data_IF_642524776511
#
_entry.id   IF_642524776511
#
_cell.length_a   1.000
_cell.length_b   1.000
_cell.length_c   1.000
_cell.angle_alpha   90.00
_cell.angle_beta   90.00
_cell.angle_gamma   90.00
#
_symmetry.space_group_name_H-M   'P 1'
#
loop_
_entity.id
_entity.type
_entity.pdbx_description
1 polymer ?
#
# COMPACT_ATOMS: atom_id res chain seq x y z
N UNK A 1 50.56 -22.30 -16.01
CA UNK A 1 50.63 -21.21 -14.81
C UNK A 1 49.60 -20.40 -15.75
N UNK A 2 48.27 -20.35 -15.77
CA UNK A 2 47.26 -19.35 -15.91
C UNK A 2 46.51 -18.72 -14.55
N UNK A 3 47.09 -17.08 -14.87
CA UNK A 3 46.54 -16.76 -13.81
C UNK A 3 45.10 -16.15 -13.81
N UNK A 4 44.10 -16.85 -13.17
CA UNK A 4 42.99 -16.65 -13.10
C UNK A 4 41.95 -15.64 -11.46
N UNK A 5 42.49 -14.61 -12.40
CA UNK A 5 41.74 -13.29 -11.41
C UNK A 5 40.40 -13.45 -11.48
N UNK A 6 39.86 -14.40 -10.81
CA UNK A 6 38.38 -14.17 -9.99
C UNK A 6 37.59 -12.79 -10.13
N UNK A 7 37.03 -12.30 -10.94
CA UNK A 7 36.63 -10.62 -10.70
C UNK A 7 34.90 -11.63 -10.07
N UNK A 8 34.76 -11.22 -9.03
CA UNK A 8 33.84 -11.32 -8.38
C UNK A 8 32.49 -10.40 -8.88
N UNK A 9 32.14 -10.37 -9.89
CA UNK A 9 31.28 -9.61 -9.68
C UNK A 9 29.70 -10.21 -9.33
N UNK A 10 29.74 -9.53 -7.90
CA UNK A 10 28.51 -10.28 -6.80
C UNK A 10 27.62 -8.79 -6.85
N UNK A 11 27.07 -8.21 -8.62
CA UNK A 11 26.27 -7.23 -9.17
C UNK A 11 24.94 -7.80 -8.93
N UNK A 12 24.26 -6.75 -8.05
CA UNK A 12 22.77 -7.32 -8.16
C UNK A 12 22.56 -6.25 -9.13
N UNK A 13 21.90 -6.74 -10.24
CA UNK A 13 21.33 -5.74 -11.33
C UNK A 13 20.38 -4.69 -11.15
N UNK A 14 19.84 -4.59 -9.71
CA UNK A 14 18.79 -3.43 -9.21
C UNK A 14 19.52 -2.63 -8.31
N UNK A 15 20.92 -3.05 -7.27
CA UNK A 15 21.05 -1.91 -6.31
C UNK A 15 22.46 -2.50 -6.27
N UNK A 16 23.31 -1.32 -5.51
CA UNK A 16 24.78 -1.55 -5.14
C UNK A 16 25.06 -1.10 -3.37
N UNK A 17 26.28 -1.75 -3.01
CA UNK A 17 26.38 -1.56 -1.43
C UNK A 17 27.29 -0.22 -1.78
N UNK A 18 27.34 1.05 -1.06
CA UNK A 18 27.66 2.16 -0.73
C UNK A 18 28.83 2.22 0.46
N UNK A 19 29.61 2.76 0.35
CA UNK A 19 30.32 3.16 0.97
C UNK A 19 30.25 3.76 2.38
N UNK A 20 30.05 3.50 3.69
CA UNK A 20 29.66 4.17 4.88
C UNK A 20 30.00 5.56 4.87
N UNK A 21 31.13 5.62 4.47
CA UNK A 21 32.13 7.40 4.38
C UNK A 21 31.54 8.28 3.37
N UNK A 22 30.45 7.97 2.62
CA UNK A 22 29.91 8.66 1.49
C UNK A 22 28.27 9.47 1.54
N UNK A 23 28.16 10.40 1.41
CA UNK A 23 27.09 11.14 1.81
C UNK A 23 26.06 10.60 1.30
N UNK A 24 24.42 10.37 2.07
CA UNK A 24 23.42 10.38 1.51
C UNK A 24 22.94 10.64 0.14
N UNK A 25 22.22 10.16 -0.52
CA UNK A 25 22.04 10.38 -1.98
C UNK A 25 20.77 9.85 -2.07
N UNK A 26 19.91 10.87 -3.04
CA UNK A 26 18.89 10.18 -3.66
C UNK A 26 18.78 8.46 -4.25
N UNK A 27 17.91 7.42 -4.17
CA UNK A 27 17.81 6.48 -4.31
C UNK A 27 19.08 5.49 -3.11
N UNK A 28 18.90 5.89 -2.00
CA UNK A 28 19.75 5.14 -1.16
C UNK A 28 18.57 4.50 -0.63
N UNK A 29 18.73 2.56 0.19
CA UNK A 29 17.63 2.26 0.83
C UNK A 29 17.90 2.49 2.39
N UNK A 30 17.09 2.93 3.04
CA UNK A 30 17.38 2.87 4.68
C UNK A 30 16.52 1.67 4.67
N UNK A 31 17.29 0.82 5.97
CA UNK A 31 16.66 0.26 6.78
C UNK A 31 16.20 0.32 8.65
N UNK A 32 15.48 0.00 9.03
CA UNK A 32 14.94 0.23 10.40
C UNK A 32 14.71 -0.82 11.32
N UNK A 33 15.60 -1.72 12.44
CA UNK A 33 15.00 -2.79 12.62
C UNK A 33 13.99 -3.29 13.61
N UNK A 34 13.08 -3.53 14.01
CA UNK A 34 11.79 -3.83 15.01
C UNK A 34 12.85 -3.35 16.56
N UNK A 35 11.64 -3.00 17.31
CA UNK A 35 12.05 -3.11 18.48
C UNK A 35 11.63 -4.12 19.13
N UNK A 36 11.02 -5.52 18.49
CA UNK A 36 11.20 -6.22 19.36
C UNK A 36 11.01 -7.86 18.27
N UNK A 37 11.78 -8.43 18.42
CA UNK A 37 12.62 -10.05 18.15
C UNK A 37 11.47 -10.63 17.30
N UNK A 38 10.58 -10.19 17.01
CA UNK A 38 9.28 -10.63 15.92
C UNK A 38 8.82 -9.74 15.07
N UNK A 39 9.63 -8.37 15.09
CA UNK A 39 8.76 -7.76 13.91
C UNK A 39 9.31 -7.79 12.47
N UNK A 40 8.90 -7.19 11.49
CA UNK A 40 9.40 -7.32 10.43
C UNK A 40 10.12 -5.88 10.24
N UNK A 41 11.74 -5.44 9.58
CA UNK A 41 12.29 -4.77 9.61
C UNK A 41 11.16 -3.73 8.50
N UNK A 42 11.15 -2.26 8.88
CA UNK A 42 11.34 -1.37 7.66
C UNK A 42 11.75 -0.91 7.19
N UNK A 43 11.43 -0.40 5.72
CA UNK A 43 12.73 0.07 5.06
C UNK A 43 12.14 1.17 4.36
N UNK A 44 12.86 2.11 3.83
CA UNK A 44 12.69 3.59 3.40
C UNK A 44 13.09 3.51 2.27
N UNK A 45 12.70 4.43 1.17
CA UNK A 45 13.97 4.88 -0.02
C UNK A 45 13.83 6.49 -0.22
N UNK A 46 15.01 6.61 -0.15
CA UNK A 46 15.46 8.26 -0.51
C UNK A 46 15.09 8.84 -1.84
N UNK A 47 14.09 9.87 -1.56
CA UNK A 47 13.49 10.56 -2.79
C UNK A 47 14.01 11.86 -2.94
N UNK A 48 14.67 12.92 -1.88
CA UNK A 48 15.04 13.62 -1.41
C UNK A 48 16.61 13.58 -3.07
N UNK A 49 16.22 14.66 -3.67
CA UNK A 49 17.08 15.06 -4.94
C UNK A 49 18.33 15.51 -4.92
N UNK A 50 19.71 14.87 -5.16
CA UNK A 50 20.70 15.00 -4.94
C UNK A 50 21.14 16.21 -5.01
N UNK A 51 21.01 17.56 -5.63
CA UNK A 51 21.07 18.78 -5.75
C UNK A 51 21.13 19.50 -4.18
N UNK A 52 19.85 18.82 -4.03
CA UNK A 52 19.20 19.65 -2.62
C UNK A 52 20.11 18.93 -1.73
N UNK A 53 20.63 17.79 -1.26
CA UNK A 53 21.21 17.13 -0.42
C UNK A 53 22.82 18.12 -0.43
N UNK A 54 23.75 18.06 -1.45
CA UNK A 54 24.69 18.66 -1.89
C UNK A 54 24.59 20.23 -1.10
N UNK A 55 23.32 21.06 -2.13
CA UNK A 55 23.13 22.74 -1.57
C UNK A 55 23.02 22.71 0.25
N UNK A 56 23.00 21.38 0.64
CA UNK A 56 22.13 21.93 2.15
C UNK A 56 20.71 22.33 1.87
N UNK A 57 20.35 22.11 0.86
CA UNK A 57 18.95 23.41 0.77
C UNK A 57 17.39 22.29 1.77
N UNK A 58 17.92 21.30 1.93
CA UNK A 58 16.84 20.84 3.22
C UNK A 58 16.57 20.67 4.04
N UNK A 59 17.13 21.59 5.14
CA UNK A 59 17.80 22.25 6.20
C UNK A 59 17.89 20.92 6.68
N UNK A 60 18.92 20.16 6.72
CA UNK A 60 19.42 18.75 7.13
C UNK A 60 18.23 17.72 7.17
N UNK A 61 17.32 17.38 6.24
CA UNK A 61 16.37 16.81 6.13
C UNK A 61 16.29 16.23 5.27
N UNK A 62 16.65 14.33 5.19
CA UNK A 62 15.67 13.79 4.22
C UNK A 62 14.73 13.19 4.30
N UNK A 63 14.06 13.02 2.60
CA UNK A 63 12.72 12.75 2.61
C UNK A 63 12.71 11.22 1.94
N UNK A 64 12.11 10.40 2.17
CA UNK A 64 12.15 8.99 1.92
C UNK A 64 10.84 8.72 1.82
N UNK A 65 10.16 7.64 0.71
CA UNK A 65 9.25 6.83 0.69
C UNK A 65 9.09 5.06 1.38
N UNK A 66 8.34 5.25 2.04
CA UNK A 66 7.92 3.85 2.92
C UNK A 66 8.22 2.81 1.64
N UNK A 67 8.85 1.98 2.09
CA UNK A 67 8.76 0.37 1.28
C UNK A 67 8.65 -0.74 2.08
N UNK A 68 7.63 -1.49 1.65
CA UNK A 68 6.67 -2.75 2.31
C UNK A 68 7.20 -3.95 1.83
N UNK A 69 7.35 -5.35 1.86
CA UNK A 69 7.03 -6.02 1.66
C UNK A 69 5.54 -6.65 -0.08
N UNK A 70 5.93 -7.49 -0.84
CA UNK A 70 4.65 -7.32 -1.73
C UNK A 70 3.26 -7.60 -0.76
N UNK A 71 3.72 -9.25 0.10
CA UNK A 71 2.61 -9.58 1.39
C UNK A 71 2.07 -7.96 2.09
N UNK A 72 3.00 -7.02 2.67
CA UNK A 72 2.44 -6.31 3.44
C UNK A 72 1.40 -5.34 2.53
N UNK A 73 1.99 -5.28 1.50
CA UNK A 73 1.33 -4.18 0.41
C UNK A 73 -0.62 -4.62 0.25
N UNK A 74 -0.39 -6.00 -0.18
CA UNK A 74 -1.63 -6.95 -0.27
C UNK A 74 -2.81 -6.51 0.83
N UNK A 75 -1.74 -7.21 1.98
CA UNK A 75 -2.42 -7.32 3.50
C UNK A 75 -3.26 -5.72 3.54
N UNK A 76 -2.03 -5.00 3.54
CA UNK A 76 -2.43 -3.78 4.04
C UNK A 76 -3.18 -2.58 3.00
N UNK A 77 -3.47 -2.52 1.74
CA UNK A 77 -3.85 -1.78 0.78
C UNK A 77 -4.82 -2.30 -0.18
N UNK A 78 -4.31 -3.32 -0.36
CA UNK A 78 -5.19 -3.80 -1.73
C UNK A 78 -6.33 -4.81 -2.00
N UNK A 79 -6.05 -5.75 -0.86
CA UNK A 79 -7.67 -6.48 0.11
C UNK A 79 -8.26 -5.94 0.15
N UNK A 80 -7.87 -5.18 1.62
CA UNK A 80 -9.50 -4.03 2.21
C UNK A 80 -10.10 -4.17 1.08
N UNK A 81 -9.39 -2.71 -0.10
CA UNK A 81 -9.88 -2.16 -0.80
C UNK A 81 -10.91 -3.19 -1.94
N UNK A 82 -9.95 -4.31 -2.20
CA UNK A 82 -11.08 -5.29 -2.94
C UNK A 82 -12.21 -6.04 -2.07
N UNK A 83 -12.14 -5.97 -0.80
CA UNK A 83 -13.40 -6.99 0.23
C UNK A 83 -14.16 -5.76 0.16
N UNK A 84 -13.71 -3.99 0.66
CA UNK A 84 -14.99 -3.33 0.36
C UNK A 84 -15.63 -3.14 -0.64
N UNK A 85 -14.85 -2.82 -1.97
CA UNK A 85 -15.43 -3.34 -2.83
C UNK A 85 -16.91 -3.96 -3.14
N UNK A 86 -16.32 -5.46 -3.19
CA UNK A 86 -17.18 -6.51 -3.33
C UNK A 86 -18.25 -5.96 -2.10
N UNK A 87 -18.07 -5.80 -1.49
CA UNK A 87 -19.79 -5.75 -0.08
C UNK A 87 -20.08 -4.32 -0.40
N UNK A 88 -19.73 -3.24 -1.33
CA UNK A 88 -20.46 -1.94 -1.38
C UNK A 88 -20.91 -1.93 -2.90
N UNK A 89 -20.63 -3.41 -3.90
CA UNK A 89 -21.25 -3.49 -5.21
C UNK A 89 -22.47 -4.96 -4.51
N UNK A 90 -22.17 -5.71 -3.56
CA UNK A 90 -22.94 -7.05 -3.72
C UNK A 90 -23.85 -6.88 -2.20
N UNK A 91 -23.83 -5.97 -1.53
CA UNK A 91 -24.62 -5.89 -0.63
C UNK A 91 -26.20 -5.23 -0.77
N UNK A 92 -26.21 -4.16 -1.65
CA UNK A 92 -27.54 -4.63 -1.86
C UNK A 92 -28.47 -5.34 -2.45
N UNK A 93 -27.96 -6.53 -3.62
CA UNK A 93 -28.43 -6.98 -4.39
C UNK A 93 -28.98 -8.36 -3.12
N UNK A 94 -28.25 -8.58 -2.18
CA UNK A 94 -28.18 -9.27 -1.72
C UNK A 94 -29.39 -8.36 -0.76
N UNK A 95 -29.08 -7.87 -0.02
CA UNK A 95 -31.07 -7.08 0.31
C UNK A 95 -32.17 -7.30 -0.50
N UNK A 96 -32.06 -6.41 -1.61
CA UNK A 96 -33.03 -7.28 -2.30
C UNK A 96 -33.97 -8.27 -2.54
N UNK A 97 -32.87 -9.24 -2.98
CA UNK A 97 -33.13 -10.51 -2.76
C UNK A 97 -33.51 -11.09 -1.82
N UNK A 98 -32.85 -11.12 -0.43
CA UNK A 98 -33.80 -11.70 1.17
C UNK A 98 -34.75 -10.64 1.30
N UNK A 99 -35.32 -9.50 1.12
CA UNK A 99 -36.45 -8.71 1.13
C UNK A 99 -37.00 -9.48 0.48
N UNK A 100 -36.90 -9.40 -0.96
CA UNK A 100 -38.36 -10.41 -1.41
C UNK A 100 -38.93 -11.52 -1.00
N UNK A 101 -37.49 -12.37 -0.65
CA UNK A 101 -37.87 -14.09 0.37
C UNK A 101 -38.61 -12.91 1.88
N UNK A 102 -38.61 -12.23 2.53
CA UNK A 102 -39.70 -11.87 3.53
C UNK A 102 -41.09 -12.04 3.16
N UNK A 103 -41.25 -10.46 2.05
CA UNK A 103 -42.21 -10.10 1.32
C UNK A 103 -43.13 -11.95 1.09
N UNK A 104 -42.33 -13.00 0.47
CA UNK A 104 -43.47 -13.51 -0.16
C UNK A 104 -43.71 -14.69 1.28
N UNK A 105 -42.85 -14.78 2.45
CA UNK A 105 -43.19 -15.22 3.92
C UNK A 105 -43.82 -14.42 4.42
N UNK A 106 -44.62 -13.74 4.21
CA UNK A 106 -45.72 -12.37 4.92
C UNK A 106 -45.01 -11.73 6.15
N UNK A 107 -43.79 -11.46 5.89
CA UNK A 107 -42.82 -10.76 6.87
C UNK A 107 -42.85 -9.05 6.43
N UNK A 108 -43.77 -8.12 6.83
CA UNK A 108 -43.84 -6.88 6.33
C UNK A 108 -42.61 -5.94 6.79
N UNK A 109 -41.66 -6.33 6.64
CA UNK A 109 -40.40 -5.56 7.30
C UNK A 109 -39.37 -4.95 5.79
N UNK A 110 -39.06 -3.97 5.61
CA UNK A 110 -37.83 -3.53 4.66
C UNK A 110 -36.54 -3.44 5.42
N UNK A 111 -35.72 -4.60 4.55
CA UNK A 111 -34.43 -4.73 4.73
C UNK A 111 -33.34 -3.74 4.35
N UNK A 112 -32.39 -2.99 5.29
CA UNK A 112 -31.74 -2.01 4.90
C UNK A 112 -30.46 -2.50 4.53
N UNK A 113 -29.48 -2.20 3.55
CA UNK A 113 -28.42 -2.53 3.48
C UNK A 113 -27.27 -2.90 4.93
N UNK A 114 -27.35 -1.81 5.89
CA UNK A 114 -26.85 -1.93 7.23
C UNK A 114 -27.17 -2.98 7.51
N UNK A 115 -29.01 -3.35 7.62
CA UNK A 115 -29.47 -4.39 8.92
C UNK A 115 -28.92 -5.50 7.83
N UNK A 116 -28.51 -5.69 6.70
CA UNK A 116 -28.31 -7.05 6.55
C UNK A 116 -26.56 -7.24 7.09
N UNK A 117 -25.61 -6.12 6.57
CA UNK A 117 -24.42 -6.32 7.49
C UNK A 117 -24.05 -7.03 8.75
N UNK A 118 -25.11 -6.05 9.55
CA UNK A 118 -25.09 -6.14 10.83
C UNK A 118 -25.81 -7.94 11.22
N UNK A 119 -26.69 -8.01 10.30
CA UNK A 119 -27.64 -9.72 10.52
C UNK A 119 -26.38 -10.73 10.07
N UNK A 120 -25.10 -10.12 8.70
CA UNK A 120 -24.12 -11.01 8.78
C UNK A 120 -23.00 -10.97 9.50
N UNK A 121 -23.17 -9.89 10.28
CA UNK A 121 -22.04 -10.19 11.19
C UNK A 121 -22.14 -10.89 12.72
N UNK A 122 -23.05 -11.17 12.87
CA UNK A 122 -23.42 -11.36 14.18
C UNK A 122 -24.10 -12.99 13.78
N UNK A 123 -24.63 -13.66 12.36
CA UNK A 123 -25.70 -14.58 12.27
C UNK A 123 -25.06 -15.20 11.06
N UNK A 124 -24.84 -16.39 11.26
CA UNK A 124 -24.38 -17.86 9.97
C UNK A 124 -26.07 -17.55 9.04
N UNK A 125 -24.99 -17.85 7.65
CA UNK A 125 -26.69 -17.62 6.44
C UNK A 125 -28.04 -18.55 6.76
N UNK A 126 -27.17 -19.54 6.81
CA UNK A 126 -28.66 -20.70 7.70
C UNK A 126 -29.26 -19.74 8.34
N UNK A 127 -28.97 -19.56 9.76
CA UNK A 127 -30.00 -19.17 10.63
C UNK A 127 -30.85 -17.88 9.89
N UNK A 128 -30.24 -17.02 9.38
CA UNK A 128 -30.76 -15.77 8.62
C UNK A 128 -32.02 -16.42 8.12
N UNK A 129 -31.46 -17.22 6.92
CA UNK A 129 -32.55 -18.13 6.07
C UNK A 129 -33.63 -18.48 6.69
N UNK A 130 -33.63 -19.66 8.10
CA UNK A 130 -34.26 -19.92 8.73
C UNK A 130 -34.97 -18.76 9.26
N UNK A 131 -34.79 -18.03 9.96
CA UNK A 131 -35.63 -16.60 10.32
C UNK A 131 -36.55 -16.12 9.80
N UNK A 132 -36.02 -15.77 8.39
CA UNK A 132 -37.01 -15.08 7.20
C UNK A 132 -37.59 -15.94 6.26
N UNK A 133 -37.57 -17.09 6.20
CA UNK A 133 -38.13 -17.75 5.17
C UNK A 133 -39.42 -18.95 5.88
N UNK A 134 -40.66 -18.29 6.18
CA UNK A 134 -41.50 -18.79 6.14
C UNK A 134 -42.39 -20.13 5.22
N UNK A 135 -41.80 -20.20 3.97
CA UNK A 135 -42.60 -20.63 3.11
C UNK A 135 -42.18 -22.12 3.06
N UNK A 136 -41.16 -22.56 3.69
CA UNK A 136 -40.59 -23.47 3.48
C UNK A 136 -39.33 -24.53 2.17
N UNK A 137 -39.80 -23.56 1.24
CA UNK A 137 -39.07 -23.58 0.01
C UNK A 137 -37.93 -23.41 0.51
N UNK A 138 -36.54 -23.76 0.04
CA UNK A 138 -34.97 -23.26 0.25
C UNK A 138 -34.65 -22.10 -0.21
N UNK A 139 -34.24 -21.20 0.15
CA UNK A 139 -33.33 -20.39 -0.84
C UNK A 139 -32.66 -20.22 -1.86
N UNK A 140 -32.52 -19.49 -3.09
CA UNK A 140 -32.11 -19.75 -4.23
C UNK A 140 -30.37 -19.73 -3.91
N UNK A 141 -29.71 -20.79 -4.45
CA UNK A 141 -28.39 -20.96 -4.65
C UNK A 141 -27.70 -19.70 -4.86
N UNK A 142 -28.16 -18.88 -5.45
CA UNK A 142 -26.91 -17.77 -5.74
C UNK A 142 -27.14 -16.89 -4.49
N UNK A 143 -28.08 -16.94 -4.50
CA UNK A 143 -28.73 -15.92 -3.08
C UNK A 143 -27.50 -16.36 -1.88
N UNK A 144 -27.62 -17.68 -1.79
CA UNK A 144 -27.08 -17.95 -0.91
C UNK A 144 -25.50 -17.91 -0.66
N UNK A 145 -24.99 -17.78 -1.61
CA UNK A 145 -23.68 -18.07 -1.85
C UNK A 145 -23.39 -16.82 -1.88
N UNK A 146 -24.01 -15.58 -2.59
CA UNK A 146 -23.33 -14.58 -2.17
C UNK A 146 -23.75 -13.67 -0.90
N UNK A 147 -24.78 -14.20 -0.01
CA UNK A 147 -24.87 -14.26 1.62
C UNK A 147 -23.40 -14.59 2.27
N UNK A 148 -23.44 -15.80 2.11
CA UNK A 148 -21.80 -16.23 2.13
C UNK A 148 -20.69 -15.32 1.93
N UNK A 149 -20.64 -15.19 0.79
CA UNK A 149 -19.49 -14.05 0.33
C UNK A 149 -19.67 -12.86 1.10
N UNK A 150 -20.82 -11.90 0.99
CA UNK A 150 -20.86 -11.57 1.94
C UNK A 150 -20.20 -11.26 3.53
N UNK A 151 -20.84 -11.88 3.93
CA UNK A 151 -20.16 -12.35 5.48
C UNK A 151 -18.69 -12.62 5.41
N UNK A 152 -18.17 -14.06 4.47
CA UNK A 152 -16.50 -13.53 4.62
C UNK A 152 -15.85 -12.23 4.31
N UNK A 153 -16.49 -11.39 3.40
CA UNK A 153 -15.69 -10.27 2.84
C UNK A 153 -16.01 -9.26 4.32
N UNK A 154 -17.15 -8.80 5.13
CA UNK A 154 -16.80 -8.00 6.27
C UNK A 154 -16.16 -8.87 7.30
N UNK A 155 -15.44 -10.04 7.30
CA UNK A 155 -14.90 -10.55 8.20
C UNK A 155 -15.46 -10.71 9.21
N UNK A 156 -16.52 -11.46 9.16
CA UNK A 156 -17.75 -12.00 10.24
C UNK A 156 -17.00 -13.65 10.60
N UNK A 157 -16.09 -14.34 9.65
CA UNK A 157 -15.72 -15.63 9.71
C UNK A 157 -14.12 -15.49 10.00
N UNK A 158 -13.58 -16.21 11.02
CA UNK A 158 -12.02 -15.55 12.06
C UNK A 158 -11.31 -16.53 10.84
N UNK A 159 -9.94 -15.72 10.50
CA UNK A 159 -9.07 -16.16 9.14
C UNK A 159 -7.61 -15.90 10.00
N UNK A 160 -7.25 -16.15 9.45
CA UNK A 160 -5.58 -16.22 10.12
C UNK A 160 -4.82 -14.90 9.48
N UNK A 161 -5.29 -14.44 8.45
CA UNK A 161 -4.80 -13.26 8.31
C UNK A 161 -5.93 -12.75 6.85
N UNK A 162 -5.87 -11.18 6.64
CA UNK A 162 -6.26 -10.89 5.22
C UNK A 162 -6.43 -11.50 3.90
N UNK A 163 -5.32 -12.26 3.86
CA UNK A 163 -4.53 -12.90 2.29
C UNK A 163 -5.49 -14.08 1.90
N UNK A 164 -6.03 -15.01 3.32
CA UNK A 164 -6.68 -16.06 3.49
C UNK A 164 -8.42 -15.69 3.79
N UNK A 165 -8.57 -14.35 4.49
CA UNK A 165 -10.12 -14.19 4.05
C UNK A 165 -10.44 -13.73 2.59
N UNK A 166 -9.57 -13.07 1.54
CA UNK A 166 -9.80 -12.70 0.20
C UNK A 166 -9.56 -14.29 -0.46
N UNK A 167 -8.72 -14.78 -0.27
CA UNK A 167 -8.91 -16.74 -0.72
C UNK A 167 -10.12 -17.29 -0.64
N UNK A 168 -10.39 -16.86 0.44
CA UNK A 168 -11.62 -17.76 0.91
C UNK A 168 -12.79 -17.11 0.21
N UNK A 169 -12.71 -15.43 0.54
CA UNK A 169 -13.91 -14.72 -0.66
C UNK A 169 -13.97 -15.52 -2.09
N UNK A 170 -12.41 -15.36 -2.99
CA UNK A 170 -12.50 -16.23 -4.41
C UNK A 170 -12.88 -17.30 -4.09
N UNK A 171 -12.76 -18.10 -3.28
CA UNK A 171 -13.01 -19.44 -3.42
C UNK A 171 -14.77 -19.94 -3.18
N UNK A 172 -15.39 -19.28 -3.01
CA UNK A 172 -17.00 -18.80 -2.38
C UNK A 172 -17.36 -18.39 -3.76
N UNK A 173 -16.44 -17.62 -4.55
CA UNK A 173 -17.06 -17.03 -5.73
C UNK A 173 -16.43 -18.00 -6.77
N UNK A 174 -16.00 -19.00 -6.81
CA UNK A 174 -15.71 -20.08 -7.62
C UNK A 174 -14.28 -19.71 -8.31
N UNK A 175 -13.32 -19.20 -7.81
CA UNK A 175 -12.49 -19.10 -8.65
C UNK A 175 -11.15 -20.13 -7.99
N UNK A 176 -10.19 -20.44 -9.20
CA UNK A 176 -9.83 -21.35 -9.19
C UNK A 176 -8.26 -20.86 -8.77
N UNK A 177 -6.92 -21.55 -8.29
CA UNK A 177 -5.96 -21.09 -7.69
C UNK A 177 -4.91 -19.99 -8.56
N UNK A 178 -5.10 -20.43 -9.84
CA UNK A 178 -4.21 -20.03 -10.78
C UNK A 178 -4.74 -18.39 -11.01
N UNK A 179 -6.41 -18.00 -11.13
CA UNK A 179 -6.82 -16.84 -11.50
C UNK A 179 -6.44 -16.41 -10.24
N UNK A 180 -6.76 -16.92 -8.83
CA UNK A 180 -6.25 -16.21 -7.58
C UNK A 180 -4.81 -15.60 -7.83
N UNK A 181 -4.07 -16.27 -8.21
CA UNK A 181 -2.44 -15.88 -8.56
C UNK A 181 -2.95 -14.72 -9.87
N UNK A 182 -3.12 -14.90 -10.76
CA UNK A 182 -3.47 -14.04 -12.07
C UNK A 182 -3.78 -12.67 -11.40
N UNK A 183 -4.76 -12.86 -10.62
CA UNK A 183 -5.44 -11.50 -9.80
C UNK A 183 -4.21 -10.71 -9.33
N UNK A 184 -3.49 -11.56 -7.84
CA UNK A 184 -2.34 -10.79 -7.39
C UNK A 184 -1.20 -10.74 -7.98
N UNK A 185 -1.02 -10.94 -9.38
CA UNK A 185 0.10 -10.61 -10.02
C UNK A 185 -0.16 -9.34 -11.19
N UNK A 186 -1.72 -9.63 -11.39
CA UNK A 186 -2.01 -7.97 -11.94
C UNK A 186 -2.57 -7.06 -10.77
N UNK A 187 -2.37 -7.08 -9.79
CA UNK A 187 -2.83 -6.43 -8.81
C UNK A 187 -0.98 -5.04 -8.80
N UNK A 188 0.09 -6.58 -7.97
CA UNK A 188 0.97 -6.36 -8.12
C UNK A 188 2.14 -5.28 -9.23
N UNK A 189 1.28 -5.58 -10.17
CA UNK A 189 1.72 -5.08 -11.79
C UNK A 189 1.21 -4.02 -12.28
N UNK A 190 0.11 -3.88 -11.64
CA UNK A 190 -0.55 -2.33 -11.58
C UNK A 190 -2.42 -1.99 -12.25
N UNK A 191 -2.66 -2.40 -12.15
CA UNK A 191 -3.72 -2.78 -12.73
C UNK A 191 -4.62 -2.15 -13.62
N UNK A 192 -3.68 -1.83 -14.91
CA UNK A 192 -4.31 -1.27 -15.87
C UNK A 192 -4.41 0.51 -15.38
N UNK A 193 -3.97 0.87 -14.72
CA UNK A 193 -4.02 2.37 -14.30
C UNK A 193 -2.89 2.68 -14.12
N UNK A 194 -2.30 4.02 -13.62
CA UNK A 194 -1.06 4.64 -13.19
C UNK A 194 -1.09 4.54 -11.83
N UNK A 195 -0.17 3.21 -11.41
CA UNK A 195 0.03 2.93 -9.97
C UNK A 195 0.60 3.90 -8.87
N UNK A 196 0.35 4.14 -7.86
CA UNK A 196 0.36 4.89 -6.93
C UNK A 196 1.71 4.32 -5.79
N UNK A 197 2.16 3.35 -6.58
CA UNK A 197 3.51 2.48 -5.78
C UNK A 197 4.42 2.08 -6.78
N UNK A 198 5.45 1.69 -6.58
CA UNK A 198 6.15 1.36 -7.28
C UNK A 198 7.16 -0.02 -6.79
N UNK A 199 6.83 -1.21 -7.83
CA UNK A 199 7.02 -2.28 -7.85
C UNK A 199 8.87 -2.81 -7.92
N UNK A 200 9.85 -3.11 -6.35
CA UNK A 200 11.29 -3.33 -6.64
C UNK A 200 11.22 -5.03 -6.85
N UNK A 201 12.03 -5.63 -7.46
CA UNK A 201 12.19 -6.45 -7.16
C UNK A 201 13.20 -7.96 -5.73
N UNK A 202 13.97 -7.05 -5.40
CA UNK A 202 14.76 -6.97 -4.72
C UNK A 202 15.26 -6.11 -3.98
N UNK A 203 15.45 -5.89 -2.91
CA UNK A 203 16.19 -5.08 -1.64
C UNK A 203 17.84 -5.34 -0.83
N UNK A 204 18.56 -4.36 -0.68
CA UNK A 204 19.54 -5.07 0.07
C UNK A 204 19.45 -5.52 1.06
N UNK A 205 20.30 -5.93 1.87
CA UNK A 205 19.80 -6.56 2.99
C UNK A 205 18.48 -7.24 3.72
N UNK A 206 17.68 -7.32 2.95
CA UNK A 206 16.45 -8.02 2.95
C UNK A 206 15.95 -9.38 2.64
N UNK A 207 15.12 -9.86 2.89
CA UNK A 207 15.15 -10.98 2.87
C UNK A 207 13.40 -11.41 2.28
N UNK A 208 13.42 -12.30 1.06
CA UNK A 208 12.18 -12.66 0.33
C UNK A 208 12.48 -11.87 -1.08
N UNK A 209 11.21 -11.89 -1.86
CA UNK A 209 11.08 -11.08 -3.39
C UNK A 209 10.14 -10.31 -3.54
N UNK A 210 10.00 -8.99 -3.62
CA UNK A 210 9.07 -8.18 -4.16
C UNK A 210 8.49 -7.35 -3.35
N UNK A 211 9.18 -5.99 -3.48
CA UNK A 211 8.78 -5.05 -2.62
C UNK A 211 8.09 -4.10 -2.90
N UNK A 212 7.51 -3.21 -2.57
CA UNK A 212 6.46 -1.92 -3.01
C UNK A 212 6.98 -1.00 -2.67
N UNK A 213 7.45 0.17 -2.92
CA UNK A 213 7.53 1.50 -2.34
C UNK A 213 5.91 2.38 -2.62
N UNK A 214 5.44 2.51 -1.64
CA UNK A 214 4.58 3.30 -1.60
C UNK A 214 4.82 5.28 -2.05
N UNK A 215 4.54 5.17 -3.15
CA UNK A 215 4.95 6.97 -3.68
C UNK A 215 4.36 7.66 -2.99
N UNK A 216 2.76 7.29 -2.15
CA UNK A 216 2.13 8.33 -1.41
C UNK A 216 2.31 8.48 -0.31
N UNK A 217 2.90 7.77 0.65
CA UNK A 217 3.58 7.76 1.64
C UNK A 217 5.08 8.02 2.02
N UNK A 218 4.87 9.52 1.77
CA UNK A 218 6.27 10.63 1.99
C UNK A 218 6.45 10.59 3.65
N UNK A 219 7.58 10.35 3.60
CA UNK A 219 8.20 10.95 5.05
C UNK A 219 9.24 11.74 5.64
N UNK A 220 9.57 12.43 5.99
CA UNK A 220 10.68 13.06 6.41
C UNK A 220 11.35 12.94 7.87
N UNK A 221 13.01 12.95 7.70
CA UNK A 221 13.59 12.15 8.88
C UNK A 221 15.11 13.58 8.78
N UNK A 222 15.01 13.64 10.23
CA UNK A 222 16.10 14.66 10.08
C UNK A 222 17.54 13.76 10.35
N UNK A 223 18.60 14.24 9.47
CA UNK A 223 19.52 13.70 8.85
C UNK A 223 20.70 13.13 9.92
N UNK A 224 20.82 13.36 11.07
CA UNK A 224 21.41 12.86 12.58
C UNK A 224 20.55 11.84 12.91
N UNK A 225 19.26 11.58 12.80
CA UNK A 225 18.44 10.24 13.00
C UNK A 225 18.95 9.10 11.95
N UNK A 226 19.41 8.95 11.30
CA UNK A 226 20.07 7.95 10.10
C UNK A 226 21.32 7.81 10.42
N UNK A 227 21.70 6.76 10.07
CA UNK A 227 22.99 6.54 10.49
C UNK A 227 23.85 5.79 8.97
N UNK A 228 24.76 5.70 9.07
CA UNK A 228 25.35 5.53 7.84
C UNK A 228 25.56 3.83 7.64
N UNK A 229 25.44 2.76 8.85
CA UNK A 229 25.19 1.36 8.80
C UNK A 229 24.40 0.95 10.37
N UNK A 230 24.07 -0.30 10.16
CA UNK A 230 23.49 -0.95 11.67
C UNK A 230 24.65 -0.80 12.85
N UNK A 231 26.04 -0.98 12.59
CA UNK A 231 26.77 -0.79 13.30
C UNK A 231 26.73 0.37 14.12
N UNK A 232 26.69 1.59 13.10
CA UNK A 232 26.96 2.87 13.69
C UNK A 232 25.10 3.29 14.78
N UNK A 233 24.42 2.63 14.28
CA UNK A 233 23.04 2.86 14.81
C UNK A 233 23.49 2.52 16.53
N UNK A 234 24.07 0.80 16.47
CA UNK A 234 23.80 0.60 17.76
C UNK A 234 25.36 1.48 18.95
N UNK A 235 26.35 1.57 18.06
CA UNK A 235 26.95 2.70 18.92
C UNK A 235 26.37 3.94 19.25
N UNK A 236 25.76 4.31 18.48
CA UNK A 236 25.01 5.25 19.18
C UNK A 236 23.60 5.15 20.19
N UNK A 237 23.35 3.94 20.66
CA UNK A 237 22.09 3.73 21.69
C UNK A 237 21.22 3.70 21.09
N UNK A 238 21.27 3.82 19.17
CA UNK A 238 20.05 3.75 18.75
C UNK A 238 19.26 2.68 17.41
N UNK A 239 19.83 1.34 17.86
CA UNK A 239 19.33 -0.22 17.22
C UNK A 239 18.18 -0.03 16.45
N UNK A 240 17.74 0.88 16.78
CA UNK A 240 16.07 0.50 16.06
C UNK A 240 16.21 1.70 15.21
N UNK A 241 16.68 2.68 14.87
CA UNK A 241 16.89 3.63 14.51
C UNK A 241 17.34 3.41 12.33
N UNK A 242 16.83 4.08 11.64
CA UNK A 242 17.07 4.03 10.27
C UNK A 242 18.55 3.81 9.83
N UNK A 243 18.90 2.80 9.27
CA UNK A 243 20.67 2.71 8.89
C UNK A 243 20.44 2.11 7.42
N UNK A 244 21.06 3.29 6.39
CA UNK A 244 21.83 2.56 4.82
C UNK A 244 21.86 1.56 4.59
N UNK A 245 21.33 0.56 3.41
CA UNK A 245 21.98 -0.26 3.49
C UNK A 245 22.11 -0.93 2.17
N UNK A 246 22.21 0.14 1.32
CA UNK A 246 22.40 0.30 -0.01
C UNK A 246 22.25 1.28 -1.19
N UNK A 247 21.87 1.16 -2.28
CA UNK A 247 21.06 2.59 -3.16
C UNK A 247 20.85 1.46 -4.69
N UNK A 248 19.68 2.14 -5.11
CA UNK A 248 19.06 1.70 -6.13
C UNK A 248 20.05 1.90 -7.44
N UNK A 249 20.21 1.56 -8.39
CA UNK A 249 20.70 1.75 -9.52
C UNK A 249 20.43 3.12 -10.24
N UNK A 250 20.90 3.82 -11.13
CA UNK A 250 19.88 4.70 -11.83
C UNK A 250 19.20 4.43 -12.45
N UNK A 251 18.91 3.53 -13.17
CA UNK A 251 17.57 3.03 -13.85
C UNK A 251 16.64 2.95 -13.14
N UNK A 252 16.63 2.53 -11.80
CA UNK A 252 15.32 2.39 -10.97
C UNK A 252 15.56 3.42 -10.22
N UNK A 253 15.92 4.14 -9.35
CA UNK A 253 16.07 5.17 -8.91
C UNK A 253 15.49 6.29 -9.81
N UNK A 254 16.19 6.94 -11.13
CA UNK A 254 15.23 7.57 -12.13
C UNK A 254 13.98 7.13 -11.97
N UNK A 255 13.69 5.99 -12.66
CA UNK A 255 12.34 5.58 -12.97
C UNK A 255 11.06 5.61 -11.49
N UNK A 256 11.93 5.37 -10.33
CA UNK A 256 10.80 5.56 -9.05
C UNK A 256 10.38 7.28 -9.35
N UNK A 257 12.19 7.87 -9.05
CA UNK A 257 11.47 9.93 -9.26
C UNK A 257 10.76 10.39 -9.94
N UNK A 258 10.59 9.91 -11.65
CA UNK A 258 9.93 10.03 -12.47
C UNK A 258 8.39 9.22 -12.22
N UNK A 259 8.59 8.48 -11.92
CA UNK A 259 6.55 8.04 -11.57
C UNK A 259 5.87 8.99 -9.94
N UNK A 260 6.89 9.16 -9.21
CA UNK A 260 6.32 10.38 -8.04
C UNK A 260 6.36 11.46 -8.93
N UNK A 261 7.08 11.93 -9.61
CA UNK A 261 7.08 13.12 -9.95
C UNK A 261 6.01 13.50 -10.78
N UNK A 262 5.34 12.26 -11.55
CA UNK A 262 4.09 12.07 -12.18
C UNK A 262 3.02 11.67 -11.50
N UNK A 263 2.94 11.45 -10.65
CA UNK A 263 1.80 11.13 -9.46
C UNK A 263 1.24 12.49 -8.97
N UNK A 264 1.99 13.17 -9.24
CA UNK A 264 1.99 14.88 -8.34
C UNK A 264 1.97 15.64 -9.33
N UNK A 265 2.33 15.88 -10.02
CA UNK A 265 2.28 16.98 -11.32
C UNK A 265 0.47 16.61 -12.03
N UNK A 266 -0.03 16.11 -11.12
CA UNK A 266 -1.63 15.57 -11.76
C UNK A 266 -2.10 16.29 -10.80
N UNK A 267 -1.91 16.88 -9.35
CA UNK A 267 -2.46 17.86 -8.69
C UNK A 267 -2.37 18.99 -8.98
N UNK A 268 -3.05 19.57 -9.56
CA UNK A 268 -2.83 21.29 -9.98
C UNK A 268 -3.76 22.33 -8.68
N UNK A 269 -3.35 23.53 -8.42
CA UNK A 269 -3.57 24.31 -8.04
C UNK A 269 -5.06 25.12 -8.44
N UNK A 270 -6.00 25.22 -7.03
CA UNK A 270 -7.00 25.40 -7.16
C UNK A 270 -6.72 26.86 -8.58
N UNK A 271 -7.75 27.22 -9.42
CA UNK A 271 -7.40 28.63 -10.49
C UNK A 271 -7.49 29.68 -9.47
N UNK A 272 -8.51 29.75 -8.78
CA UNK A 272 -8.30 31.01 -7.67
C UNK A 272 -6.87 31.15 -6.83
N UNK A 273 -6.93 30.11 -6.31
CA UNK A 273 -5.20 30.27 -5.78
C UNK A 273 -4.32 30.58 -6.25
N UNK A 274 -4.18 30.49 -7.74
CA UNK A 274 -2.78 31.10 -8.85
C UNK A 274 -3.47 32.37 -9.38
N UNK A 275 -4.42 32.80 -9.33
CA UNK A 275 -5.09 34.24 -9.59
C UNK A 275 -4.71 34.90 -8.23
N UNK A 276 -5.09 34.40 -6.97
CA UNK A 276 -4.59 35.10 -5.85
C UNK A 276 -3.00 35.31 -5.47
N UNK A 277 -2.32 34.57 -6.01
CA UNK A 277 -1.32 34.54 -5.80
C UNK A 277 -0.60 35.61 -6.87
N UNK A 278 -0.84 35.64 -7.88
CA UNK A 278 -0.46 36.62 -9.48
C UNK A 278 -0.79 37.58 -8.42
N UNK A 279 -2.15 38.30 -7.99
CA UNK A 279 -2.35 39.85 -7.25
C UNK A 279 -1.27 39.68 -6.25
N UNK A 280 -1.09 38.83 -5.69
CA UNK A 280 -0.40 39.08 -4.59
C UNK A 280 1.25 40.02 -4.83
N UNK A 281 1.97 38.91 -6.20
CA UNK A 281 2.91 39.28 -6.47
C UNK A 281 3.08 40.29 -6.96
N UNK A 282 2.03 40.94 -8.04
CA UNK A 282 2.11 42.28 -8.36
C UNK A 282 1.97 43.16 -7.22
N UNK A 283 1.01 43.11 -5.90
CA UNK A 283 1.08 44.33 -5.23
C UNK A 283 2.40 44.29 -4.64
N UNK A 284 2.73 43.24 -3.85
CA UNK A 284 4.42 43.21 -2.87
C UNK A 284 5.63 43.56 -4.06
N UNK A 285 5.14 43.42 -5.44
CA UNK A 285 5.99 44.20 -6.51
C UNK A 285 6.01 45.76 -6.18
N UNK A 286 4.89 46.02 -6.07
CA UNK A 286 4.65 47.47 -6.36
C UNK A 286 4.77 48.45 -4.97
N UNK A 287 4.35 47.37 -4.00
CA UNK A 287 5.09 47.82 -2.42
C UNK A 287 6.41 47.81 -2.04
N UNK A 288 7.44 46.92 -2.91
CA UNK A 288 8.48 46.94 -2.43
C UNK A 288 9.20 48.18 -3.36
N UNK A 289 8.76 48.30 -4.79
CA UNK A 289 9.23 49.16 -5.51
C UNK A 289 8.70 50.48 -4.58
N UNK A 290 7.59 50.98 -4.24
CA UNK A 290 7.28 52.39 -3.80
C UNK A 290 8.00 52.76 -2.58
N UNK A 291 8.29 51.86 -1.59
CA UNK A 291 8.66 52.13 -0.17
C UNK A 291 7.43 52.40 0.49
N UNK A 292 6.29 51.68 0.35
CA UNK A 292 5.10 52.13 1.34
C UNK A 292 4.79 50.62 1.78
#
# INVERSE_FOLDING_TARGET
MVDGSTESSDGNDYWSTVDESKPYAQGDILRGLPADAGGEPSFGLIITADCDIVQGKASDRLTYVEVVTSRAYLERLWIPDQLQRYVKKQVRVAAEGLGAVMRRSDLDFTLTEEQLLSWLATRQVDAIAKAVNRTGKPLDAKLIKNLNALRCAIGADVHDDQLSQWRALRGILGDDPERQQSDIATALGGGGGFPDFFLLPDLPAASGVGYVALLRFIRTVDADEIFSSEVDARIHDRPTALHRVGRLNDGIRFAVTQKLAFLFSRIGLPTHFEDASRSAAALAAESIFTGA
#
